data_IF_239977759545
#
_entry.id   IF_239977759545
#
_cell.length_a   1.000
_cell.length_b   1.000
_cell.length_c   1.000
_cell.angle_alpha   90.00
_cell.angle_beta   90.00
_cell.angle_gamma   90.00
#
_symmetry.space_group_name_H-M   'P 1'
#
loop_
_entity.id
_entity.type
_entity.pdbx_description
1 polymer ?
#
# COMPACT_ATOMS: atom_id res chain seq x y z
N UNK A 1 -6.76 -2.45 -2.07
CA UNK A 1 -7.37 -1.68 -1.45
C UNK A 1 -6.72 -0.09 -1.02
N UNK A 2 -7.43 1.83 -1.41
CA UNK A 2 -6.37 2.69 -1.53
C UNK A 2 -7.33 3.54 -0.63
N UNK A 3 -6.64 4.64 -0.19
CA UNK A 3 -6.98 5.79 0.02
C UNK A 3 -6.96 7.06 -0.54
N UNK A 4 -7.76 8.48 -0.55
CA UNK A 4 -7.35 9.53 -1.08
C UNK A 4 -6.66 10.34 0.19
N UNK A 5 -5.41 11.06 0.20
CA UNK A 5 -4.89 12.06 1.17
C UNK A 5 -4.90 13.46 0.73
N UNK A 6 -4.60 13.94 1.41
CA UNK A 6 -5.40 15.23 1.13
C UNK A 6 -4.75 16.51 2.09
N UNK A 7 -4.01 17.66 1.83
CA UNK A 7 -3.64 18.82 2.78
C UNK A 7 -4.38 19.68 2.08
N UNK A 8 -4.04 20.56 3.12
CA UNK A 8 -4.41 22.13 2.81
C UNK A 8 -3.38 22.62 1.95
N UNK A 9 -4.83 23.40 0.37
CA UNK A 9 -4.26 24.01 -0.60
C UNK A 9 -3.72 22.76 -1.69
N UNK A 10 -4.30 21.89 -1.21
CA UNK A 10 -3.94 20.75 -2.61
C UNK A 10 -5.07 20.88 -3.42
N UNK A 11 -4.92 21.16 -5.10
CA UNK A 11 -6.51 21.41 -6.05
C UNK A 11 -6.59 19.67 -5.95
N UNK A 12 -6.53 19.18 -5.64
CA UNK A 12 -7.26 17.58 -5.73
C UNK A 12 -6.78 16.62 -4.54
N UNK A 13 -7.14 15.26 -3.94
CA UNK A 13 -6.56 14.45 -3.24
C UNK A 13 -5.61 13.19 -4.46
N UNK A 14 -4.52 12.63 -3.73
CA UNK A 14 -3.83 11.71 -3.93
C UNK A 14 -4.11 10.19 -4.02
N UNK A 15 -4.70 9.63 -4.88
CA UNK A 15 -4.77 8.12 -4.33
C UNK A 15 -3.29 7.23 -3.95
N UNK A 16 -3.66 6.68 -2.87
CA UNK A 16 -1.81 5.75 -2.23
C UNK A 16 -2.53 4.43 -1.78
N UNK A 17 -2.36 3.06 -2.02
CA UNK A 17 -2.69 2.11 -1.47
C UNK A 17 -1.83 2.03 -0.26
N UNK A 18 -2.94 1.24 0.52
CA UNK A 18 -2.26 0.64 1.63
C UNK A 18 -1.50 -0.45 1.77
N UNK A 19 -0.03 -0.35 2.28
CA UNK A 19 1.07 -1.03 2.46
C UNK A 19 0.70 -2.16 3.87
N UNK A 20 -0.19 -2.47 4.41
CA UNK A 20 0.25 -3.70 5.34
C UNK A 20 -1.35 -3.69 5.22
N UNK A 21 -1.63 -5.02 6.04
CA UNK A 21 -2.69 -5.94 6.44
C UNK A 21 -3.33 -4.60 7.77
N UNK A 22 -4.26 -4.71 7.94
CA UNK A 22 -5.32 -3.82 8.68
C UNK A 22 -4.65 -4.78 10.28
N UNK A 23 -4.64 -6.26 10.33
CA UNK A 23 -5.00 -6.70 11.49
C UNK A 23 -2.75 -6.57 12.07
N UNK A 24 -2.12 -5.97 10.64
CA UNK A 24 -0.48 -5.90 11.19
C UNK A 24 -0.25 -3.88 11.69
N UNK A 25 -1.42 -2.98 11.88
CA UNK A 25 -1.39 -1.67 12.05
C UNK A 25 -2.31 -1.68 13.71
N UNK A 26 -1.90 -0.28 14.24
CA UNK A 26 -2.34 0.21 15.70
C UNK A 26 -3.74 0.57 14.82
N UNK A 27 -4.70 1.41 16.32
CA UNK A 27 -5.57 1.63 15.76
C UNK A 27 -5.71 2.93 15.62
N UNK A 28 -5.57 3.42 14.18
CA UNK A 28 -5.66 4.76 13.42
C UNK A 28 -4.91 4.91 13.03
N UNK A 29 -3.43 3.77 12.91
CA UNK A 29 -2.32 4.11 11.97
C UNK A 29 -2.71 3.39 10.61
N UNK A 30 -1.76 3.81 9.55
CA UNK A 30 -2.05 3.44 8.34
C UNK A 30 -0.69 3.56 7.73
N UNK A 31 -0.13 2.68 7.14
CA UNK A 31 0.95 2.71 6.45
C UNK A 31 1.10 3.06 4.46
N UNK A 32 1.79 3.40 4.25
CA UNK A 32 1.80 3.37 2.77
C UNK A 32 3.11 3.86 2.10
N UNK A 33 3.37 3.17 0.84
CA UNK A 33 4.26 3.25 0.26
C UNK A 33 4.66 4.36 -0.86
N UNK A 34 4.79 5.58 -0.54
CA UNK A 34 4.75 7.25 -1.39
C UNK A 34 6.06 7.67 -1.79
N UNK A 35 6.40 7.34 -3.07
CA UNK A 35 7.94 7.75 -3.77
C UNK A 35 7.54 9.20 -3.93
N UNK A 36 8.72 10.29 -4.05
CA UNK A 36 9.27 11.64 -4.06
C UNK A 36 8.75 11.61 -5.31
N UNK A 37 8.45 12.70 -6.25
CA UNK A 37 7.71 13.17 -7.80
C UNK A 37 8.00 14.34 -7.32
N UNK A 38 9.04 14.46 -8.20
CA UNK A 38 9.30 16.12 -8.93
C UNK A 38 8.31 17.18 -9.24
N UNK A 39 7.89 18.11 -8.96
CA UNK A 39 6.94 18.99 -9.27
C UNK A 39 5.52 18.93 -8.32
N UNK A 40 5.70 17.76 -7.56
CA UNK A 40 4.27 17.05 -7.33
C UNK A 40 4.27 17.70 -6.03
N UNK A 41 2.61 18.95 -5.96
CA UNK A 41 2.58 19.53 -4.37
C UNK A 41 2.77 18.48 -3.31
N UNK A 42 1.83 17.69 -3.43
CA UNK A 42 1.99 16.64 -2.38
C UNK A 42 2.92 16.12 -1.53
N UNK A 43 3.72 15.87 -2.69
CA UNK A 43 5.07 15.03 -2.46
C UNK A 43 6.00 15.35 -1.56
N UNK A 44 6.31 16.71 -2.39
CA UNK A 44 6.97 17.95 -2.06
C UNK A 44 7.38 18.32 -0.67
N UNK A 45 5.44 18.76 -0.35
CA UNK A 45 5.02 19.40 1.36
C UNK A 45 5.44 17.56 1.91
N UNK A 46 5.29 16.58 1.67
CA UNK A 46 5.54 15.45 2.53
C UNK A 46 7.09 15.32 2.89
N UNK A 47 7.74 15.85 1.69
CA UNK A 47 8.99 15.83 2.28
C UNK A 47 10.15 16.82 2.18
N UNK A 48 9.35 17.73 2.39
CA UNK A 48 9.83 18.80 2.93
C UNK A 48 10.35 19.10 4.53
N UNK A 49 11.57 19.69 4.33
CA UNK A 49 12.24 19.74 6.32
C UNK A 49 11.29 20.76 6.70
N UNK A 50 10.40 21.47 6.64
CA UNK A 50 9.73 23.12 6.94
C UNK A 50 8.38 22.47 6.96
N UNK A 51 7.83 21.33 7.35
CA UNK A 51 6.32 21.07 7.38
C UNK A 51 5.92 21.44 8.87
N UNK A 52 4.76 22.50 8.70
CA UNK A 52 4.24 22.96 9.62
C UNK A 52 3.84 21.41 10.58
N UNK A 53 4.02 21.64 11.66
CA UNK A 53 3.53 20.56 12.34
C UNK A 53 1.95 20.22 13.04
N UNK A 54 1.17 21.63 12.89
CA UNK A 54 -0.21 21.42 12.89
C UNK A 54 -0.90 21.36 11.51
N UNK A 55 -0.55 21.29 10.74
CA UNK A 55 -0.87 20.54 9.16
C UNK A 55 -1.41 19.43 9.11
N UNK A 56 -2.12 18.62 9.21
CA UNK A 56 -3.14 17.17 9.56
C UNK A 56 -3.42 17.20 7.61
N UNK A 57 -2.63 15.99 7.45
CA UNK A 57 -3.34 14.89 6.21
C UNK A 57 -4.94 14.19 6.49
N UNK A 58 -5.77 15.12 5.55
CA UNK A 58 -6.81 14.07 5.40
C UNK A 58 -7.17 12.86 4.59
N UNK A 59 -7.34 11.97 5.32
CA UNK A 59 -7.58 10.73 4.76
C UNK A 59 -9.09 10.53 4.33
N UNK A 60 -9.44 9.91 3.31
CA UNK A 60 -10.80 9.04 2.57
C UNK A 60 -10.80 8.07 1.79
N UNK A 61 -11.67 7.22 2.50
CA UNK A 61 -11.88 6.15 2.00
C UNK A 61 -12.30 4.55 3.04
N UNK A 62 -11.49 3.52 3.11
CA UNK A 62 -11.25 2.60 1.80
C UNK A 62 -11.63 2.60 0.61
N UNK A 63 -11.29 2.56 -0.62
CA UNK A 63 -11.70 2.22 -1.64
C UNK A 63 -11.03 1.26 -2.49
N UNK A 64 -11.61 0.72 -3.51
CA UNK A 64 -11.13 0.39 -4.91
C UNK A 64 -11.24 -1.41 -4.62
N UNK A 65 -11.35 -2.18 -5.45
CA UNK A 65 -11.32 -3.91 -5.44
C UNK A 65 -10.66 -4.73 -5.86
N UNK A 66 -9.02 -4.03 -5.34
CA UNK A 66 -7.94 -4.66 -5.16
C UNK A 66 -7.70 -5.48 -3.96
N UNK A 67 -8.06 -6.67 -4.15
CA UNK A 67 -8.14 -7.37 -2.64
C UNK A 67 -7.75 -9.25 -2.98
N UNK A 68 -7.65 -9.74 -1.97
CA UNK A 68 -7.22 -11.19 -2.05
C UNK A 68 -8.73 -11.83 -2.55
N UNK A 69 -9.00 -12.49 -3.60
CA UNK A 69 -10.14 -13.37 -4.12
C UNK A 69 -10.15 -14.81 -2.88
N UNK A 70 -11.19 -15.36 -2.70
CA UNK A 70 -11.38 -16.64 -1.93
C UNK A 70 -10.97 -17.84 -2.71
N UNK A 71 -10.13 -18.29 -3.60
CA UNK A 71 -10.11 -19.01 -4.96
C UNK A 71 -8.87 -19.87 -4.56
N UNK A 72 -9.04 -21.14 -4.84
CA UNK A 72 -7.74 -22.53 -4.06
C UNK A 72 -6.45 -22.40 -5.72
N UNK A 73 -7.08 -21.24 -6.68
CA UNK A 73 -6.01 -21.33 -7.93
C UNK A 73 -4.72 -20.46 -7.36
N UNK A 74 -3.47 -21.07 -8.16
CA UNK A 74 -2.33 -20.09 -7.69
C UNK A 74 -2.23 -18.69 -8.25
N UNK A 75 -1.70 -18.10 -7.30
CA UNK A 75 -1.32 -16.30 -7.66
C UNK A 75 -0.15 -15.96 -8.27
N UNK A 76 -0.07 -15.25 -9.13
CA UNK A 76 1.03 -14.26 -9.52
C UNK A 76 0.94 -12.94 -9.29
N UNK A 77 1.79 -12.78 -8.07
CA UNK A 77 2.57 -11.06 -7.73
C UNK A 77 3.13 -10.59 -8.77
N UNK A 78 3.16 -9.56 -9.27
CA UNK A 78 3.88 -8.69 -10.14
C UNK A 78 3.87 -7.19 -9.57
N UNK A 79 5.25 -7.06 -9.04
CA UNK A 79 5.64 -5.42 -7.81
C UNK A 79 6.29 -4.79 -9.26
N UNK A 80 6.22 -3.59 -9.17
CA UNK A 80 7.63 -2.61 -9.36
C UNK A 80 7.05 -1.18 -8.52
N UNK A 81 8.42 -0.67 -7.93
CA UNK A 81 8.89 0.77 -6.69
C UNK A 81 7.17 0.47 -6.13
N UNK A 82 6.42 1.33 -6.05
CA UNK A 82 5.20 1.84 -5.09
C UNK A 82 4.31 0.60 -5.13
N UNK A 83 4.25 0.36 -6.23
CA UNK A 83 3.14 -1.28 -6.92
C UNK A 83 3.10 -2.46 -5.66
N UNK A 84 4.32 -2.35 -5.31
CA UNK A 84 4.66 -3.21 -3.63
C UNK A 84 3.58 -3.17 -2.66
N UNK A 85 3.10 -1.78 -2.30
CA UNK A 85 2.41 -1.72 -1.15
C UNK A 85 1.02 -2.65 -0.87
N UNK A 86 0.43 -2.88 -2.34
CA UNK A 86 -1.03 -3.44 -2.21
C UNK A 86 -0.67 -5.06 -2.01
N UNK A 87 0.36 -5.31 -2.50
CA UNK A 87 0.60 -6.55 -2.81
C UNK A 87 1.25 -6.91 -1.33
N UNK A 88 2.09 -6.54 -1.02
CA UNK A 88 2.40 -6.83 0.70
C UNK A 88 1.07 -7.29 1.72
N UNK A 89 0.18 -5.84 1.36
CA UNK A 89 -1.17 -6.13 2.43
C UNK A 89 -2.01 -6.90 1.98
N UNK A 90 -2.07 -7.48 0.68
CA UNK A 90 -2.37 -8.63 0.71
C UNK A 90 -1.80 -9.85 0.81
N UNK A 91 -0.59 -10.13 0.43
CA UNK A 91 0.31 -11.41 1.46
C UNK A 91 0.30 -11.37 2.85
N UNK A 92 0.82 -10.12 3.44
CA UNK A 92 0.10 -10.27 4.95
C UNK A 92 -1.31 -10.77 5.51
N UNK A 93 -2.33 -10.02 4.96
CA UNK A 93 -3.76 -10.47 4.71
C UNK A 93 -3.65 -12.25 4.67
N UNK A 94 -3.30 -12.45 3.58
CA UNK A 94 -3.10 -14.31 3.89
C UNK A 94 -2.74 -15.00 4.75
N UNK A 95 -1.67 -14.71 5.08
CA UNK A 95 -0.65 -14.99 5.95
C UNK A 95 -1.44 -15.03 7.38
N UNK A 96 -1.89 -13.91 8.03
CA UNK A 96 -2.97 -13.62 9.06
C UNK A 96 -4.45 -14.60 8.90
N UNK A 97 -4.61 -14.99 7.62
CA UNK A 97 -5.97 -15.56 7.42
C UNK A 97 -5.60 -16.78 7.60
N UNK A 98 -4.00 -17.67 7.43
CA UNK A 98 -3.52 -18.70 7.37
C UNK A 98 -4.19 -19.48 6.14
N UNK A 99 -4.10 -18.73 4.88
CA UNK A 99 -4.16 -19.48 3.64
C UNK A 99 -3.52 -19.91 3.29
N UNK A 100 -3.57 -21.18 2.55
CA UNK A 100 -3.21 -22.19 2.02
C UNK A 100 -3.18 -21.81 0.42
N UNK A 101 -2.28 -21.43 -0.15
CA UNK A 101 -2.70 -21.27 -1.48
C UNK A 101 -0.88 -21.14 -2.14
N UNK A 102 -0.83 -21.18 -3.24
CA UNK A 102 0.76 -21.08 -3.97
C UNK A 102 0.87 -19.77 -4.47
N UNK A 103 1.92 -19.03 -4.11
CA UNK A 103 2.12 -17.33 -4.50
C UNK A 103 3.33 -17.96 -5.56
N UNK A 104 3.49 -16.90 -6.59
CA UNK A 104 4.49 -16.92 -7.28
C UNK A 104 4.96 -15.17 -7.59
N UNK A 105 6.13 -14.33 -6.82
CA UNK A 105 6.18 -13.30 -6.45
C UNK A 105 7.36 -12.70 -7.42
N UNK A 106 7.55 -11.60 -8.30
CA UNK A 106 8.05 -10.95 -8.85
C UNK A 106 8.36 -9.76 -8.76
N UNK A 107 9.53 -8.93 -8.26
CA UNK A 107 10.00 -7.35 -8.05
C UNK A 107 11.06 -7.04 -8.58
N UNK A 108 10.50 -6.06 -9.58
CA UNK A 108 11.00 -5.49 -10.55
C UNK A 108 12.95 -5.67 -10.51
N UNK A 109 13.51 -6.23 -10.88
CA UNK A 109 14.84 -7.13 -10.71
C UNK A 109 15.16 -8.29 -10.26
N UNK A 110 13.91 -8.63 -9.68
CA UNK A 110 14.79 -10.14 -8.76
C UNK A 110 12.97 -11.21 -8.89
N UNK A 111 13.64 -12.27 -9.22
CA UNK A 111 12.21 -13.44 -9.10
C UNK A 111 12.40 -14.02 -8.16
N UNK A 112 11.45 -14.03 -7.21
CA UNK A 112 11.47 -14.62 -5.57
C UNK A 112 10.03 -15.89 -5.70
N UNK A 113 10.41 -17.23 -5.52
CA UNK A 113 9.24 -17.97 -5.66
C UNK A 113 9.44 -17.74 -4.04
N UNK A 114 8.02 -17.44 -3.26
CA UNK A 114 7.79 -18.01 -1.83
C UNK A 114 6.58 -18.66 -1.73
N UNK A 115 6.44 -20.00 -1.01
CA UNK A 115 5.45 -20.33 -0.32
C UNK A 115 4.87 -19.52 0.73
N UNK A 116 3.43 -19.15 0.89
CA UNK A 116 3.07 -18.81 2.09
C UNK A 116 3.56 -19.97 3.47
N UNK A 117 4.14 -19.04 4.29
CA UNK A 117 4.65 -20.02 5.34
C UNK A 117 4.17 -20.93 6.09
N UNK A 118 3.93 -22.06 6.74
CA UNK A 118 2.86 -22.73 7.45
C UNK A 118 2.77 -22.23 8.61
#
# INVERSE_FOLDING_TARGET
MWAELSIPGLDRPRSYSFASAPQNENQNEFTFFIRKVPGGKFTEWLFSENRDPDECVTMNGPFGSFYLREKETPIVCIAGGSGLAPIKAILEGGVNDQIKRDVIFYLEQELKRFIFPQ
#
